data_IF_699966375000
#
_entry.id   IF_699966375000
#
_cell.length_a   1.000
_cell.length_b   1.000
_cell.length_c   1.000
_cell.angle_alpha   90.00
_cell.angle_beta   90.00
_cell.angle_gamma   90.00
#
_symmetry.space_group_name_H-M   'P 1'
#
loop_
_entity.id
_entity.type
_entity.pdbx_description
1 polymer ?
#
# COMPACT_ATOMS: atom_id res chain seq x y z
N UNK A 1 -9.46 -9.27 8.46
CA UNK A 1 -10.94 -8.85 8.98
C UNK A 1 -11.84 -9.19 7.82
N UNK A 2 -12.55 -9.80 8.42
CA UNK A 2 -13.66 -10.55 7.21
C UNK A 2 -14.93 -9.38 7.54
N UNK A 3 -15.36 -9.13 6.06
CA UNK A 3 -16.08 -8.05 5.79
C UNK A 3 -16.90 -8.57 4.73
N UNK A 4 -17.40 -9.97 4.59
CA UNK A 4 -18.35 -10.63 3.42
C UNK A 4 -19.51 -10.55 4.18
N UNK A 5 -20.18 -10.16 5.43
CA UNK A 5 -21.29 -9.99 5.45
C UNK A 5 -21.89 -8.89 5.68
N UNK A 6 -21.23 -7.36 4.91
CA UNK A 6 -21.71 -6.08 4.20
C UNK A 6 -22.82 -6.75 3.12
N UNK A 7 -23.66 -5.71 2.85
CA UNK A 7 -24.35 -5.98 1.84
C UNK A 7 -24.28 -4.76 0.83
N UNK A 8 -23.63 -3.73 1.78
CA UNK A 8 -23.81 -2.78 1.33
C UNK A 8 -22.68 -1.71 1.16
N UNK A 9 -21.79 -1.24 1.90
CA UNK A 9 -20.58 -0.33 2.03
C UNK A 9 -20.08 -1.03 3.67
N UNK A 10 -18.78 -1.23 3.44
CA UNK A 10 -17.97 -1.16 4.67
C UNK A 10 -16.74 0.02 4.28
N UNK A 11 -16.76 0.74 5.81
CA UNK A 11 -15.65 2.28 5.81
C UNK A 11 -15.04 1.45 7.00
N UNK A 12 -13.32 1.31 6.65
CA UNK A 12 -12.66 1.50 6.88
C UNK A 12 -11.86 2.91 6.92
N UNK A 13 -11.67 3.15 8.47
CA UNK A 13 -10.78 5.14 8.64
C UNK A 13 -9.38 4.41 9.52
N UNK A 14 -8.04 4.52 8.99
CA UNK A 14 -6.86 4.08 9.04
C UNK A 14 -6.00 5.25 8.84
N UNK A 15 -5.46 5.34 10.26
CA UNK A 15 -4.14 6.52 10.00
C UNK A 15 -2.58 5.75 9.49
N UNK A 16 -2.09 6.53 8.58
CA UNK A 16 -1.28 6.18 7.86
C UNK A 16 -0.10 6.29 9.07
N UNK A 17 1.11 5.07 9.05
CA UNK A 17 1.69 4.54 9.85
C UNK A 17 3.44 5.12 9.40
N UNK A 18 3.92 5.11 8.81
CA UNK A 18 5.15 5.83 7.75
C UNK A 18 4.72 7.14 7.22
N UNK A 19 4.78 8.16 7.98
CA UNK A 19 4.57 9.42 6.96
C UNK A 19 6.20 10.03 6.57
N UNK A 20 5.98 10.18 5.12
CA UNK A 20 7.29 10.50 4.25
C UNK A 20 7.62 11.83 5.36
N UNK A 21 9.19 11.82 5.09
CA UNK A 21 9.91 13.15 5.83
C UNK A 21 9.06 14.54 4.70
N UNK A 22 8.69 14.97 4.07
CA UNK A 22 8.00 15.82 3.49
C UNK A 22 6.58 15.86 3.94
N UNK A 23 5.99 14.90 4.16
CA UNK A 23 4.76 15.03 4.94
C UNK A 23 4.87 15.34 6.07
N UNK A 24 5.69 14.73 6.92
CA UNK A 24 6.02 14.92 8.31
C UNK A 24 6.61 16.70 8.56
N UNK A 25 7.01 17.10 7.35
CA UNK A 25 7.81 18.22 7.48
C UNK A 25 6.45 19.63 7.50
N UNK A 26 5.94 19.35 6.16
CA UNK A 26 4.62 20.00 5.99
C UNK A 26 3.70 20.01 7.38
N UNK A 27 3.13 18.69 8.15
CA UNK A 27 2.70 19.07 9.18
C UNK A 27 2.86 19.75 9.94
N UNK A 28 4.37 19.80 10.58
CA UNK A 28 4.93 20.80 11.12
C UNK A 28 4.87 22.12 10.70
N UNK A 29 5.36 22.19 9.85
CA UNK A 29 5.12 23.88 8.79
C UNK A 29 4.12 24.40 9.07
N UNK A 30 2.53 23.78 9.40
CA UNK A 30 1.60 24.13 9.28
C UNK A 30 0.85 23.92 10.79
N UNK A 31 1.86 24.24 11.56
CA UNK A 31 2.01 24.10 13.32
C UNK A 31 1.23 23.23 13.91
N UNK A 32 1.07 22.02 13.31
CA UNK A 32 0.57 21.24 13.99
C UNK A 32 1.15 19.76 14.26
N UNK A 33 1.22 19.02 15.16
CA UNK A 33 1.85 17.73 15.17
C UNK A 33 1.57 16.51 14.77
N UNK A 34 3.00 16.04 14.03
CA UNK A 34 2.98 14.62 13.38
C UNK A 34 1.89 13.51 14.21
N UNK A 35 1.05 12.98 14.32
CA UNK A 35 0.18 12.11 14.33
C UNK A 35 1.16 10.81 15.44
N UNK A 36 0.87 10.33 16.66
CA UNK A 36 1.58 9.22 17.46
C UNK A 36 0.79 7.72 16.76
N UNK A 37 1.95 7.31 15.58
CA UNK A 37 1.61 5.64 14.71
C UNK A 37 2.10 4.72 15.57
N UNK A 38 2.72 4.80 16.84
CA UNK A 38 3.04 3.65 17.46
C UNK A 38 2.48 1.86 17.61
N UNK A 39 0.98 2.50 17.86
CA UNK A 39 -0.25 1.70 18.05
C UNK A 39 -0.85 0.83 16.52
N UNK A 40 -0.62 1.72 15.74
CA UNK A 40 -1.01 1.33 14.30
C UNK A 40 -0.99 0.38 13.41
N UNK A 41 -1.26 -1.08 12.82
CA UNK A 41 -0.95 -1.47 12.04
C UNK A 41 -1.79 -1.88 10.99
N UNK A 42 -1.53 -2.55 10.10
CA UNK A 42 -2.34 -2.53 8.39
C UNK A 42 -3.39 -3.39 9.01
N UNK A 43 -3.99 -3.86 8.36
CA UNK A 43 -5.89 -4.32 8.03
C UNK A 43 -5.32 -5.34 6.75
N UNK A 44 -5.39 -6.90 7.36
CA UNK A 44 -5.58 -7.66 6.14
C UNK A 44 -7.74 -8.33 6.20
N UNK A 45 -8.09 -7.65 4.69
CA UNK A 45 -8.98 -7.49 4.30
C UNK A 45 -9.31 -9.06 4.07
N UNK A 46 -10.54 -9.62 4.26
CA UNK A 46 -10.68 -10.65 3.96
C UNK A 46 -12.44 -10.49 3.40
N UNK A 47 -12.30 -10.55 2.00
CA UNK A 47 -14.35 -10.50 1.73
C UNK A 47 -14.24 -11.69 0.28
N UNK A 48 -14.94 -12.75 0.62
CA UNK A 48 -15.75 -13.92 -0.46
C UNK A 48 -14.13 -15.08 -0.28
N UNK A 49 -13.42 -14.95 0.38
CA UNK A 49 -12.07 -15.83 0.09
C UNK A 49 -10.88 -15.69 -0.36
N UNK A 50 -11.38 -13.76 -1.14
CA UNK A 50 -9.95 -13.62 -1.17
C UNK A 50 -9.50 -12.07 -0.11
N UNK A 51 -8.08 -12.25 0.16
CA UNK A 51 -7.33 -11.44 0.77
C UNK A 51 -6.27 -10.43 0.14
N UNK A 52 -6.52 -9.26 0.86
CA UNK A 52 -6.17 -8.19 0.40
C UNK A 52 -5.71 -7.15 1.53
N UNK A 53 -4.77 -6.44 1.12
CA UNK A 53 -4.40 -4.94 2.17
C UNK A 53 -4.05 -3.76 1.18
N UNK A 54 -4.48 -2.81 2.16
CA UNK A 54 -4.21 -1.56 1.62
C UNK A 54 -3.05 -0.49 2.19
N UNK A 55 -1.69 -0.57 1.47
CA UNK A 55 -0.58 0.62 1.90
C UNK A 55 -0.87 1.78 1.41
N UNK A 56 -0.13 2.87 2.09
CA UNK A 56 0.03 3.97 1.74
C UNK A 56 1.44 4.90 1.35
N UNK A 57 1.82 4.28 0.27
CA UNK A 57 3.01 5.62 -0.58
C UNK A 57 4.15 4.59 0.04
N UNK A 58 4.66 5.92 1.07
CA UNK A 58 5.79 5.82 1.84
C UNK A 58 6.03 4.46 2.81
N UNK A 59 4.77 3.78 3.30
CA UNK A 59 4.67 2.42 3.99
C UNK A 59 5.27 1.24 3.35
N UNK A 60 5.01 1.43 1.62
CA UNK A 60 6.02 0.54 0.81
C UNK A 60 7.59 0.52 1.28
N UNK A 61 8.14 1.34 1.68
CA UNK A 61 9.59 1.59 1.82
C UNK A 61 10.02 1.27 3.24
N UNK A 62 9.34 0.83 4.19
CA UNK A 62 9.95 -0.44 5.34
C UNK A 62 9.77 -1.50 4.95
N UNK A 63 10.54 -1.81 5.20
CA UNK A 63 10.68 -3.50 4.08
C UNK A 63 9.66 -4.22 5.68
N UNK A 64 10.15 -4.26 6.71
CA UNK A 64 9.30 -5.34 7.97
C UNK A 64 7.49 -4.93 7.93
N UNK A 65 7.48 -3.85 7.39
CA UNK A 65 6.00 -3.19 7.63
C UNK A 65 5.18 -3.65 6.05
N UNK A 66 6.45 -3.72 4.93
CA UNK A 66 5.76 -4.88 3.87
C UNK A 66 5.90 -5.63 3.99
N UNK A 67 6.78 -6.17 4.62
CA UNK A 67 5.94 -8.01 5.08
C UNK A 67 5.39 -8.59 5.60
N UNK A 68 4.92 -7.49 6.29
CA UNK A 68 3.86 -8.00 7.45
C UNK A 68 2.59 -9.18 6.72
N UNK A 69 2.09 -9.79 5.67
CA UNK A 69 1.59 -10.44 5.44
C UNK A 69 2.00 -10.92 3.94
N UNK A 70 3.91 -11.76 4.46
CA UNK A 70 3.47 -12.56 3.24
C UNK A 70 3.17 -13.38 2.85
N UNK A 71 3.14 -14.01 2.01
CA UNK A 71 2.09 -15.08 1.50
C UNK A 71 0.83 -15.16 1.64
N UNK A 72 0.15 -14.47 2.42
CA UNK A 72 -0.97 -13.99 2.83
C UNK A 72 -2.05 -13.43 2.21
N UNK A 73 -1.40 -12.80 1.14
CA UNK A 73 -2.36 -11.50 0.77
C UNK A 73 -2.51 -12.74 -0.84
N UNK A 74 -3.40 -12.56 -1.69
CA UNK A 74 -3.92 -12.79 -2.84
C UNK A 74 -3.54 -11.50 -3.77
N UNK A 75 -3.94 -9.93 -3.06
CA UNK A 75 -3.60 -8.58 -3.97
C UNK A 75 -3.13 -7.54 -2.75
N UNK A 76 -2.24 -6.66 -3.04
CA UNK A 76 -2.18 -6.09 -2.25
C UNK A 76 -2.34 -4.62 -2.98
N UNK A 77 -3.01 -3.81 -2.42
CA UNK A 77 -3.56 -2.15 -3.25
C UNK A 77 -2.30 -1.06 -2.66
N UNK A 78 -1.49 -0.35 -3.51
CA UNK A 78 -0.34 0.49 -3.28
C UNK A 78 -0.87 1.88 -3.71
N UNK A 79 -1.45 2.82 -2.70
CA UNK A 79 -2.17 4.13 -3.15
C UNK A 79 -0.76 5.26 -2.94
N UNK A 80 -0.50 5.87 -3.84
CA UNK A 80 0.11 6.37 -4.05
C UNK A 80 -0.02 7.73 -4.61
N UNK A 81 0.71 8.81 -3.82
CA UNK A 81 1.23 10.23 -4.24
C UNK A 81 2.65 10.73 -4.83
N UNK A 82 3.30 10.02 -5.77
CA UNK A 82 4.68 10.25 -5.76
C UNK A 82 4.95 10.42 -7.05
N UNK A 83 5.78 11.30 -7.34
CA UNK A 83 6.39 11.58 -8.38
C UNK A 83 7.79 11.00 -8.72
N UNK A 84 8.38 10.29 -7.77
CA UNK A 84 9.32 9.74 -8.33
C UNK A 84 9.04 8.12 -8.63
N UNK A 85 8.88 7.79 -9.58
CA UNK A 85 7.87 7.12 -10.56
C UNK A 85 9.10 5.65 -10.65
N UNK A 86 9.73 6.10 -11.31
CA UNK A 86 11.73 5.12 -10.98
C UNK A 86 11.15 4.16 -9.88
N UNK A 87 11.51 5.43 -8.61
CA UNK A 87 11.88 4.72 -7.50
C UNK A 87 10.66 3.61 -6.93
N UNK A 88 9.62 3.98 -6.81
CA UNK A 88 8.37 3.30 -6.58
C UNK A 88 7.90 2.03 -7.69
N UNK A 89 8.31 1.98 -8.63
CA UNK A 89 8.68 1.12 -9.41
C UNK A 89 9.72 -0.60 -9.35
N UNK A 90 10.68 -0.14 -8.57
CA UNK A 90 11.38 -1.32 -8.06
C UNK A 90 11.12 -1.83 -6.72
N UNK A 91 10.32 -0.66 -6.05
CA UNK A 91 9.22 -1.30 -4.84
C UNK A 91 8.19 -2.11 -4.76
N UNK A 92 7.31 -1.63 -5.75
CA UNK A 92 6.10 -2.55 -6.27
C UNK A 92 6.64 -3.65 -6.64
N UNK A 93 7.18 -3.74 -8.04
CA UNK A 93 8.22 -5.46 -8.20
C UNK A 93 8.83 -5.76 -7.26
N UNK A 94 9.59 -5.58 -6.45
CA UNK A 94 10.06 -6.11 -5.78
C UNK A 94 8.65 -6.91 -4.45
N UNK A 95 7.98 -5.88 -4.10
CA UNK A 95 6.90 -6.32 -3.32
C UNK A 95 5.91 -7.38 -4.04
N UNK A 96 5.79 -7.57 -5.05
CA UNK A 96 4.57 -8.54 -5.70
C UNK A 96 5.51 -9.84 -5.56
N UNK A 97 7.04 -10.28 -6.12
CA UNK A 97 7.77 -10.94 -5.58
C UNK A 97 7.58 -11.54 -4.56
N UNK A 98 8.16 -10.54 -3.50
CA UNK A 98 8.35 -10.66 -1.87
C UNK A 98 7.16 -11.24 -1.26
N UNK A 99 6.02 -10.47 -1.68
CA UNK A 99 5.29 -10.75 -0.84
C UNK A 99 4.20 -12.39 -1.46
N UNK A 100 4.73 -12.50 -3.22
CA UNK A 100 4.46 -13.62 -4.38
C UNK A 100 2.52 -13.53 -3.83
N UNK A 101 1.99 -11.64 -4.06
CA UNK A 101 0.66 -11.90 -4.69
C UNK A 101 0.45 -10.82 -5.67
N UNK A 102 -0.61 -10.05 -6.15
CA UNK A 102 -0.67 -9.08 -7.27
C UNK A 102 -0.10 -7.87 -6.63
N UNK A 103 0.20 -6.65 -6.83
CA UNK A 103 0.36 -5.67 -6.36
C UNK A 103 -0.15 -4.59 -7.22
N UNK A 104 -1.49 -3.72 -6.75
CA UNK A 104 -2.34 -2.65 -7.38
C UNK A 104 -1.64 -1.44 -7.26
N UNK A 105 -0.97 -0.63 -8.17
CA UNK A 105 -0.58 0.49 -7.92
C UNK A 105 -1.57 1.76 -8.47
N UNK A 106 -2.04 2.40 -7.41
CA UNK A 106 -2.64 3.49 -7.64
C UNK A 106 -1.81 4.97 -7.25
N UNK A 107 -1.20 5.31 -8.54
CA UNK A 107 -0.71 6.76 -8.32
C UNK A 107 -1.93 7.62 -8.93
N UNK A 108 -1.35 8.86 -8.28
CA UNK A 108 -2.52 10.27 -8.43
C UNK A 108 -2.34 10.38 -10.14
N UNK A 109 -3.49 10.88 -10.67
CA UNK A 109 -3.46 11.43 -12.53
C UNK A 109 -2.20 12.61 -12.63
N UNK A 110 -1.97 13.54 -11.48
CA UNK A 110 -1.06 14.48 -11.36
C UNK A 110 0.24 13.84 -12.11
N UNK A 111 0.88 12.41 -11.46
CA UNK A 111 2.22 12.08 -12.02
C UNK A 111 1.87 10.81 -12.63
N UNK A 112 0.86 9.95 -13.02
CA UNK A 112 0.50 9.00 -13.32
C UNK A 112 1.08 7.35 -12.88
N UNK A 113 1.46 6.02 -13.96
CA UNK A 113 1.71 5.14 -13.16
C UNK A 113 1.25 4.17 -12.84
N UNK A 114 -0.22 3.97 -12.86
CA UNK A 114 -1.15 3.04 -12.27
C UNK A 114 -1.01 2.06 -12.29
N UNK A 115 -0.60 0.92 -12.20
CA UNK A 115 -0.88 -0.36 -12.92
C UNK A 115 -0.80 -1.72 -12.37
N UNK A 116 -1.20 -2.59 -12.70
CA UNK A 116 -0.94 -3.78 -11.97
C UNK A 116 0.17 -4.80 -12.32
N UNK A 117 1.01 -5.02 -10.68
CA UNK A 117 1.95 -5.88 -11.15
C UNK A 117 1.95 -7.42 -10.71
N UNK A 118 1.98 -8.28 -11.16
CA UNK A 118 1.81 -10.03 -10.97
C UNK A 118 3.10 -10.29 -10.64
N UNK A 119 3.22 -11.38 -9.57
CA UNK A 119 4.47 -11.95 -9.16
C UNK A 119 4.91 -13.04 -10.41
N UNK A 120 4.97 -12.77 -11.66
CA UNK A 120 5.75 -13.66 -12.92
C UNK A 120 6.88 -13.09 -13.16
N UNK A 121 7.34 -13.54 -14.39
CA UNK A 121 8.46 -13.06 -14.91
C UNK A 121 7.97 -11.79 -15.73
N UNK A 122 9.75 -11.35 -15.44
CA UNK A 122 9.19 -9.79 -15.45
C UNK A 122 8.71 -9.13 -16.98
N UNK A 123 9.15 -9.44 -17.71
CA UNK A 123 8.14 -9.72 -19.56
C UNK A 123 6.73 -9.28 -19.71
N UNK A 124 6.09 -10.36 -18.53
CA UNK A 124 5.12 -10.55 -17.87
C UNK A 124 4.32 -9.91 -17.40
N UNK A 125 4.92 -9.30 -16.36
CA UNK A 125 4.72 -8.75 -14.63
C UNK A 125 3.57 -7.61 -14.96
N UNK A 126 3.47 -6.92 -15.91
CA UNK A 126 2.82 -5.63 -15.94
C UNK A 126 1.62 -5.88 -16.73
N UNK A 127 0.83 -5.59 -16.30
CA UNK A 127 -1.01 -5.71 -16.63
C UNK A 127 -1.74 -4.50 -17.03
#
# INVERSE_FOLDING_TARGET
MGISGYTDAFINLRLKKWYAPAESKLIKKLGLKVPDTKNISNDLFIWNNLYFAVYDCFELVDIRFRAEFKADLDFLVACEWNKDIKYFNNIVESAARDLHCYVIQVNTSQYGDSKIVAPKKSEESII
#
